data_IF_533714636397
#
_entry.id   IF_533714636397
#
_cell.length_a   1.000
_cell.length_b   1.000
_cell.length_c   1.000
_cell.angle_alpha   90.00
_cell.angle_beta   90.00
_cell.angle_gamma   90.00
#
_symmetry.space_group_name_H-M   'P 1'
#
loop_
_entity.id
_entity.type
_entity.pdbx_description
1 polymer ?
#
# COMPACT_ATOMS: atom_id res chain seq x y z
N UNK A 1 14.36 4.11 2.48
CA UNK A 1 13.17 3.60 2.18
C UNK A 1 12.45 3.63 0.75
N UNK A 2 12.55 2.83 -0.33
CA UNK A 2 12.19 2.80 -1.11
C UNK A 2 10.48 2.82 -1.89
N UNK A 3 10.22 2.56 -2.68
CA UNK A 3 8.52 2.48 -2.87
C UNK A 3 8.23 0.88 -2.70
N UNK A 4 9.28 0.13 -2.90
CA UNK A 4 8.77 -1.34 -2.76
C UNK A 4 8.78 -1.71 -1.31
N UNK A 5 9.75 -1.05 -0.59
CA UNK A 5 9.87 -0.85 1.05
C UNK A 5 8.00 -0.78 1.35
N UNK A 6 7.44 0.55 1.06
CA UNK A 6 6.48 1.02 1.89
C UNK A 6 5.37 0.14 0.82
N UNK A 7 4.98 -0.38 -0.03
CA UNK A 7 4.56 -2.26 -0.71
C UNK A 7 4.96 -2.82 0.61
N UNK A 8 5.87 -3.69 0.81
CA UNK A 8 5.91 -4.14 1.10
C UNK A 8 5.57 -4.17 2.92
N UNK A 9 5.74 -3.10 3.73
CA UNK A 9 5.19 -2.94 5.12
C UNK A 9 3.64 -2.92 4.80
N UNK A 10 3.12 -1.86 4.20
CA UNK A 10 1.63 -2.10 3.47
C UNK A 10 1.27 -3.26 3.88
N UNK A 11 1.99 -4.00 2.57
CA UNK A 11 1.27 -5.28 2.86
C UNK A 11 1.35 -6.68 4.15
N UNK A 12 2.53 -6.34 4.29
CA UNK A 12 2.91 -7.17 5.80
C UNK A 12 1.53 -6.51 6.90
N UNK A 13 1.01 -5.38 7.12
CA UNK A 13 0.06 -4.89 7.74
C UNK A 13 -1.24 -5.35 7.50
N UNK A 14 -1.33 -5.34 6.71
CA UNK A 14 -3.14 -5.52 6.16
C UNK A 14 -3.31 -4.25 5.60
N UNK A 15 -2.32 -3.18 5.31
CA UNK A 15 -3.20 -1.66 4.81
C UNK A 15 -2.79 -1.53 3.38
N UNK A 16 -4.24 -1.14 3.05
CA UNK A 16 -3.69 -0.43 1.68
C UNK A 16 -3.98 1.39 1.54
N UNK A 17 -2.89 1.51 0.40
CA UNK A 17 -2.57 2.58 0.20
C UNK A 17 -2.89 3.02 -1.10
N UNK A 18 -3.06 4.38 -1.65
CA UNK A 18 -3.68 5.29 -3.03
C UNK A 18 -2.87 5.29 -3.72
N UNK A 19 -2.57 5.06 -4.79
CA UNK A 19 -1.67 5.31 -6.43
C UNK A 19 -1.13 6.97 -6.04
N UNK A 20 -2.41 7.84 -5.56
CA UNK A 20 -2.10 9.17 -5.33
C UNK A 20 -0.90 9.44 -4.03
N UNK A 21 -1.55 8.88 -3.12
CA UNK A 21 -0.97 8.92 -1.47
C UNK A 21 0.73 8.73 -1.96
N UNK A 22 0.68 7.15 -2.99
CA UNK A 22 2.19 6.40 -2.84
C UNK A 22 3.11 7.71 -3.42
N UNK A 23 2.25 8.13 -5.15
CA UNK A 23 2.96 9.13 -5.71
C UNK A 23 3.55 10.44 -5.22
N UNK A 24 2.54 10.93 -4.32
CA UNK A 24 2.46 12.22 -3.36
C UNK A 24 4.07 12.15 -2.95
N UNK A 25 4.44 10.98 -2.14
CA UNK A 25 5.13 10.70 -1.28
C UNK A 25 6.43 10.67 -1.60
N UNK A 26 6.65 10.09 -2.93
CA UNK A 26 7.71 9.74 -3.91
C UNK A 26 7.85 11.42 -4.94
N UNK A 27 7.03 12.08 -4.79
CA UNK A 27 7.02 13.36 -5.81
C UNK A 27 7.14 13.04 -7.62
N UNK A 28 6.49 11.72 -7.69
CA UNK A 28 6.51 11.51 -8.82
C UNK A 28 5.16 11.04 -9.45
N UNK A 29 5.08 11.19 -10.85
CA UNK A 29 3.55 11.04 -11.77
C UNK A 29 2.92 9.30 -11.00
N UNK A 30 1.86 9.28 -10.63
CA UNK A 30 0.84 7.92 -10.56
C UNK A 30 0.97 7.02 -11.36
N UNK A 31 1.19 7.20 -12.70
CA UNK A 31 1.23 6.02 -14.25
C UNK A 31 2.92 5.52 -13.79
N UNK A 32 4.13 6.94 -13.42
CA UNK A 32 5.58 6.41 -13.31
C UNK A 32 5.61 5.12 -11.50
N UNK A 33 4.72 5.08 -11.22
CA UNK A 33 4.45 4.37 -9.60
C UNK A 33 4.34 3.01 -9.81
N UNK A 34 3.59 2.75 -11.15
CA UNK A 34 3.64 0.97 -11.19
C UNK A 34 3.92 1.13 -12.89
N UNK A 35 4.09 2.11 -13.56
CA UNK A 35 5.04 1.74 -15.07
C UNK A 35 6.08 0.37 -15.38
N UNK A 36 6.94 0.57 -14.14
CA UNK A 36 7.84 -0.65 -14.45
C UNK A 36 7.44 -2.14 -13.31
N UNK A 37 6.64 -1.88 -12.55
CA UNK A 37 6.38 -2.87 -11.61
C UNK A 37 5.46 -4.09 -12.08
N UNK A 38 5.79 -5.38 -12.04
CA UNK A 38 5.37 -6.35 -12.21
C UNK A 38 3.57 -6.63 -11.16
N UNK A 39 2.65 -7.29 -12.00
CA UNK A 39 1.42 -6.85 -10.86
C UNK A 39 1.23 -8.62 -10.09
N UNK A 40 2.09 -8.56 -8.74
CA UNK A 40 1.77 -9.16 -7.80
C UNK A 40 1.32 -9.10 -6.76
N UNK A 41 1.29 -10.36 -6.02
CA UNK A 41 -0.19 -9.65 -4.38
C UNK A 41 0.83 -8.66 -3.72
N UNK A 42 1.65 -8.61 -3.36
CA UNK A 42 2.20 -7.55 -2.71
C UNK A 42 1.81 -5.62 -3.44
N UNK A 43 2.02 -5.33 -4.80
CA UNK A 43 1.55 -4.84 -5.45
C UNK A 43 0.15 -4.43 -5.61
N UNK A 44 -0.50 -5.49 -5.42
CA UNK A 44 -2.11 -5.21 -5.40
C UNK A 44 -2.75 -4.09 -4.29
N UNK A 45 -1.83 -4.08 -2.82
CA UNK A 45 -2.10 -3.53 -1.91
C UNK A 45 -2.15 -1.15 -2.24
N UNK A 46 -1.83 -1.49 -3.44
CA UNK A 46 -1.96 -0.35 -3.86
C UNK A 46 -3.36 -0.11 -4.99
N UNK A 47 -4.11 0.45 -3.99
CA UNK A 47 -5.07 0.64 -4.89
C UNK A 47 -5.86 1.68 -5.81
N UNK A 48 -6.89 2.12 -6.37
CA UNK A 48 -7.22 3.66 -6.50
C UNK A 48 -8.20 3.82 -5.65
N UNK A 49 -8.25 5.30 -5.39
CA UNK A 49 -8.91 6.21 -4.04
C UNK A 49 -10.64 5.68 -4.51
N UNK A 50 -11.06 5.96 -5.88
CA UNK A 50 -12.58 5.87 -6.00
C UNK A 50 -13.10 4.26 -5.65
N UNK A 51 -11.97 3.52 -6.09
CA UNK A 51 -12.94 2.22 -5.56
C UNK A 51 -12.22 0.85 -5.08
N UNK A 52 -11.35 1.16 -4.43
CA UNK A 52 -10.77 0.76 -3.16
C UNK A 52 -10.27 -0.48 -3.95
N UNK A 53 -9.88 -0.57 -4.84
CA UNK A 53 -9.29 -1.80 -5.82
C UNK A 53 -8.27 -1.49 -6.65
N UNK A 54 -7.10 -2.36 -7.03
CA UNK A 54 -5.81 -2.46 -7.58
C UNK A 54 -6.36 -2.30 -9.24
N UNK A 55 -5.73 -1.24 -10.26
CA UNK A 55 -6.29 -1.40 -11.41
C UNK A 55 -5.35 -2.11 -12.51
N UNK A 56 -6.37 -2.67 -13.10
CA UNK A 56 -5.50 -4.00 -13.88
C UNK A 56 -5.02 -5.32 -13.71
N UNK A 57 -5.45 -5.61 -12.78
CA UNK A 57 -5.05 -6.51 -11.62
C UNK A 57 -5.93 -7.82 -12.21
N UNK A 58 -5.40 -9.10 -12.37
CA UNK A 58 -6.63 -10.15 -12.36
C UNK A 58 -7.00 -10.71 -10.94
N UNK A 59 -7.89 -11.32 -10.79
CA UNK A 59 -8.61 -11.41 -9.19
C UNK A 59 -7.36 -12.57 -8.52
N UNK A 60 -6.61 -13.60 -9.07
CA UNK A 60 -5.72 -14.90 -8.98
C UNK A 60 -4.30 -13.92 -8.70
N UNK A 61 -3.92 -12.59 -8.98
CA UNK A 61 -2.85 -11.58 -8.84
C UNK A 61 -3.17 -10.40 -7.66
N UNK A 62 -4.76 -10.32 -7.23
CA UNK A 62 -4.91 -9.71 -5.77
C UNK A 62 -4.39 -10.63 -4.92
N UNK A 63 -4.39 -10.02 -3.81
CA UNK A 63 -3.98 -11.03 -2.43
C UNK A 63 -5.28 -11.11 -1.88
N UNK A 64 -5.75 -12.32 -1.48
CA UNK A 64 -7.09 -12.45 -0.87
C UNK A 64 -7.18 -11.48 0.44
N UNK A 65 -5.95 -11.33 1.09
CA UNK A 65 -6.33 -10.20 2.58
C UNK A 65 -7.01 -9.67 1.98
N UNK A 66 -6.58 -8.71 0.87
CA UNK A 66 -7.06 -7.01 0.61
C UNK A 66 -8.62 -7.45 0.42
N UNK A 67 -9.12 -8.76 -0.36
CA UNK A 67 -10.67 -8.82 -0.53
C UNK A 67 -11.21 -8.59 0.86
N UNK A 68 -10.70 -9.49 1.68
CA UNK A 68 -11.07 -9.51 2.99
C UNK A 68 -10.89 -8.20 3.78
N UNK A 69 -10.10 -6.92 3.65
CA UNK A 69 -10.03 -5.83 4.49
C UNK A 69 -10.84 -5.34 3.63
N UNK A 70 -11.15 -5.07 2.51
CA UNK A 70 -12.01 -4.52 1.42
C UNK A 70 -13.38 -4.36 2.10
N UNK A 71 -14.01 -5.96 2.25
CA UNK A 71 -15.05 -6.91 2.83
C UNK A 71 -15.57 -6.22 4.18
N UNK A 72 -14.31 -6.07 5.05
CA UNK A 72 -14.41 -5.09 6.38
C UNK A 72 -14.56 -3.79 6.53
N UNK A 73 -14.60 -3.11 4.93
CA UNK A 73 -14.55 -1.93 5.30
C UNK A 73 -14.00 -0.97 5.42
N UNK A 74 -12.71 -1.60 5.12
CA UNK A 74 -11.21 -0.93 5.06
C UNK A 74 -10.90 -0.19 4.55
N UNK A 75 -10.56 1.31 4.87
CA UNK A 75 -9.87 2.31 4.24
C UNK A 75 -8.74 2.55 3.92
N UNK A 76 -8.33 2.69 2.00
CA UNK A 76 -6.90 3.11 1.63
C UNK A 76 -6.90 4.19 2.25
N UNK A 77 -5.29 4.54 2.88
CA UNK A 77 -5.04 5.88 2.57
C UNK A 77 -4.19 6.58 1.46
N UNK A 78 -5.49 7.72 1.58
CA UNK A 78 -5.63 8.67 0.54
C UNK A 78 -4.75 9.63 -0.02
N UNK A 79 -4.02 10.34 0.86
CA UNK A 79 -3.17 11.52 1.33
C UNK A 79 -1.78 11.10 1.76
N UNK A 80 -0.94 11.44 1.00
CA UNK A 80 0.53 11.54 1.43
C UNK A 80 0.58 11.85 2.69
N UNK A 81 0.00 12.60 3.76
CA UNK A 81 0.00 12.95 5.40
C UNK A 81 -0.25 11.71 5.81
N UNK A 82 -1.39 10.96 5.61
CA UNK A 82 -1.45 9.91 5.97
C UNK A 82 -0.35 8.64 5.92
N UNK A 83 -0.45 8.41 4.36
CA UNK A 83 0.36 7.68 4.10
C UNK A 83 2.04 7.68 4.94
N UNK A 84 2.32 8.75 4.93
CA UNK A 84 3.86 9.13 5.88
C UNK A 84 3.83 8.89 7.27
N UNK A 85 2.55 9.36 8.10
CA UNK A 85 2.20 9.52 9.44
C UNK A 85 2.30 7.43 9.72
N UNK A 86 1.21 7.37 9.11
CA UNK A 86 1.22 5.86 8.86
C UNK A 86 2.54 4.96 8.93
N UNK A 87 3.31 5.39 7.78
CA UNK A 87 4.63 4.57 7.79
C UNK A 87 5.75 5.06 8.47
N UNK A 88 5.68 6.19 9.25
CA UNK A 88 6.43 6.40 10.74
C UNK A 88 5.90 5.69 11.73
N UNK A 89 4.65 5.72 11.77
CA UNK A 89 4.36 4.99 13.36
C UNK A 89 4.60 3.42 13.25
N UNK A 90 4.29 2.61 12.41
CA UNK A 90 4.43 1.09 11.89
C UNK A 90 6.11 0.73 11.62
N UNK A 91 6.95 1.85 11.01
CA UNK A 91 8.61 1.96 11.10
C UNK A 91 8.99 1.80 12.15
N UNK A 92 8.47 2.58 13.17
CA UNK A 92 9.37 3.11 14.20
C UNK A 92 8.68 2.10 15.07
N UNK A 93 7.49 1.37 15.29
CA UNK A 93 7.22 -0.34 15.91
C UNK A 93 8.08 -0.94 15.72
N UNK A 94 8.72 -1.59 15.16
CA UNK A 94 10.04 -2.08 14.54
C UNK A 94 10.98 -2.30 15.13
N UNK A 95 11.59 -1.27 16.10
CA UNK A 95 12.90 -0.78 16.87
C UNK A 95 12.62 -0.95 18.65
N UNK A 96 11.72 -1.09 18.75
CA UNK A 96 11.13 -1.27 19.85
C UNK A 96 10.79 -2.73 20.78
N UNK A 97 10.91 -3.75 19.57
CA UNK A 97 10.62 -5.48 20.12
C UNK A 97 11.81 -6.26 20.45
N UNK A 98 12.96 -5.39 20.93
CA UNK A 98 14.24 -6.91 21.56
C UNK A 98 13.20 -6.80 22.74
N UNK A 99 12.85 -8.61 22.60
CA UNK A 99 12.08 -9.13 23.88
C UNK A 99 13.05 -8.94 25.27
N UNK A 100 12.39 -8.79 26.65
CA UNK A 100 12.69 -9.99 27.26
C UNK A 100 11.28 -9.67 28.28
#
# INVERSE_FOLDING_TARGET
>A
MGVEDIIALLARHGQTATYGALAALFEMATQSVMKDREQTHQNSWIVASKTGMPSGYSPEQIDPRLLEFVEKGGKPLKSVDELRTWVLANTTDEDFNEGE
#
